data_IF_774813524955
#
_entry.id   IF_774813524955
#
_cell.length_a   1.000
_cell.length_b   1.000
_cell.length_c   1.000
_cell.angle_alpha   90.00
_cell.angle_beta   90.00
_cell.angle_gamma   90.00
#
_symmetry.space_group_name_H-M   'P 1'
#
loop_
_entity.id
_entity.type
_entity.pdbx_description
1 polymer ?
#
# COMPACT_ATOMS: atom_id res chain seq x y z
N UNK A 1 1.73 25.15 -22.69
CA UNK A 1 2.05 23.41 -22.50
C UNK A 1 2.45 22.51 -21.44
N UNK A 2 1.92 21.84 -20.44
CA UNK A 2 2.48 21.29 -19.69
C UNK A 2 3.28 20.04 -20.10
N UNK A 3 4.62 20.21 -20.08
CA UNK A 3 5.22 18.59 -21.16
C UNK A 3 5.25 17.81 -19.66
N UNK A 4 4.09 16.55 -19.68
CA UNK A 4 4.01 16.13 -18.68
C UNK A 4 5.65 14.90 -18.90
N UNK A 5 6.44 14.67 -18.47
CA UNK A 5 6.92 13.22 -18.20
C UNK A 5 6.04 12.13 -17.60
N UNK A 6 5.89 11.15 -18.67
CA UNK A 6 5.08 9.79 -18.29
C UNK A 6 6.67 9.06 -17.85
N UNK A 7 5.93 8.63 -16.78
CA UNK A 7 7.03 7.79 -15.79
C UNK A 7 6.46 6.57 -15.63
N UNK A 8 6.60 5.35 -16.41
CA UNK A 8 6.58 4.32 -16.01
C UNK A 8 7.62 3.56 -14.83
N UNK A 9 6.30 3.33 -13.64
CA UNK A 9 6.66 2.71 -12.55
C UNK A 9 5.89 1.54 -12.47
N UNK A 10 6.94 0.41 -12.31
CA UNK A 10 6.08 -0.91 -12.10
C UNK A 10 5.04 -0.98 -10.87
N UNK A 11 4.04 -1.34 -11.04
CA UNK A 11 3.10 -1.21 -9.76
C UNK A 11 3.00 -2.69 -8.91
N UNK A 12 3.32 -2.75 -8.16
CA UNK A 12 3.49 -3.85 -7.30
C UNK A 12 2.45 -4.05 -6.04
N UNK A 13 1.37 -4.94 -6.31
CA UNK A 13 0.57 -5.48 -5.57
C UNK A 13 0.15 -6.92 -4.97
N UNK A 14 -0.18 -7.06 -4.18
CA UNK A 14 -0.66 -8.40 -3.52
C UNK A 14 -1.37 -9.23 -4.26
N UNK A 15 -0.87 -10.29 -5.01
CA UNK A 15 -1.42 -11.42 -5.44
C UNK A 15 -2.70 -11.83 -5.70
N UNK A 16 -3.53 -11.54 -4.66
CA UNK A 16 -5.26 -11.39 -4.61
C UNK A 16 -5.38 -10.03 -5.40
N UNK A 17 -4.49 -9.58 -5.61
CA UNK A 17 -5.01 -7.79 -6.45
C UNK A 17 -5.18 -8.18 -8.04
N UNK A 18 -3.61 -8.78 -8.03
CA UNK A 18 -2.85 -8.89 -9.67
C UNK A 18 -3.97 -9.03 -10.83
N UNK A 19 -4.70 -10.18 -10.86
CA UNK A 19 -5.99 -10.09 -11.84
C UNK A 19 -6.86 -9.01 -11.74
N UNK A 20 -7.25 -8.51 -11.00
CA UNK A 20 -8.09 -7.36 -10.68
C UNK A 20 -7.68 -6.26 -11.77
N UNK A 21 -6.72 -6.15 -10.97
CA UNK A 21 -5.60 -4.93 -11.16
C UNK A 21 -5.28 -4.94 -13.09
N UNK A 22 -4.94 -6.53 -13.42
CA UNK A 22 -4.63 -6.81 -14.45
C UNK A 22 -6.03 -6.20 -15.66
N UNK A 23 -6.51 -6.98 -15.17
CA UNK A 23 -8.03 -6.53 -16.31
C UNK A 23 -8.80 -5.32 -16.79
N UNK A 24 -8.38 -4.41 -14.96
CA UNK A 24 -8.91 -2.74 -15.27
C UNK A 24 -7.46 -1.67 -15.91
N UNK A 25 -6.06 -2.27 -16.20
CA UNK A 25 -5.58 -1.84 -16.83
C UNK A 25 -6.01 -1.93 -18.31
N UNK A 26 -6.20 -3.19 -18.56
CA UNK A 26 -6.26 -3.74 -20.01
C UNK A 26 -7.57 -2.84 -20.83
N UNK A 27 -8.68 -2.63 -20.20
CA UNK A 27 -9.74 -1.94 -20.01
C UNK A 27 -9.62 -0.63 -20.09
N UNK A 28 -9.06 -0.30 -19.03
CA UNK A 28 -8.39 1.41 -19.45
C UNK A 28 -7.78 1.91 -20.43
N UNK A 29 -6.46 0.93 -21.07
CA UNK A 29 -5.23 1.18 -21.75
C UNK A 29 -4.38 2.11 -21.23
N UNK A 30 -4.22 3.48 -22.22
CA UNK A 30 -3.42 4.34 -21.41
C UNK A 30 -4.28 5.33 -20.79
N UNK A 31 -5.58 5.45 -20.37
CA UNK A 31 -6.49 6.26 -19.61
C UNK A 31 -6.27 6.29 -17.94
N UNK A 32 -6.25 7.32 -17.87
CA UNK A 32 -6.59 6.81 -16.18
C UNK A 32 -8.09 6.07 -15.41
N UNK A 33 -7.26 5.14 -14.28
CA UNK A 33 -7.78 5.18 -13.20
C UNK A 33 -8.73 5.47 -12.40
N UNK A 34 -8.50 6.57 -12.01
CA UNK A 34 -8.68 7.81 -11.17
C UNK A 34 -9.02 9.16 -11.72
N UNK A 35 -10.05 10.01 -12.47
CA UNK A 35 -10.08 11.45 -12.88
C UNK A 35 -9.12 11.83 -14.10
N UNK A 36 -9.97 11.26 -15.38
CA UNK A 36 -9.49 11.86 -16.64
C UNK A 36 -10.06 13.39 -16.29
N UNK A 37 -8.95 14.69 -16.68
CA UNK A 37 -8.82 16.21 -16.27
C UNK A 37 -8.39 16.70 -15.05
N UNK A 38 -7.41 15.90 -15.14
CA UNK A 38 -6.16 16.85 -13.59
C UNK A 38 -6.24 18.90 -13.96
N UNK A 39 -7.13 19.05 -13.05
CA UNK A 39 -6.61 20.46 -12.60
C UNK A 39 -6.05 21.28 -12.07
N UNK A 40 -5.03 20.10 -11.23
CA UNK A 40 -3.84 20.72 -10.48
C UNK A 40 -3.32 19.81 -10.36
N UNK A 41 -1.48 20.16 -10.51
CA UNK A 41 -0.37 19.62 -10.59
C UNK A 41 -0.22 19.30 -9.39
N UNK A 42 -0.07 18.22 -8.52
CA UNK A 42 -0.04 17.85 -7.10
C UNK A 42 -1.23 17.80 -6.08
N UNK A 43 -2.00 17.59 -6.17
CA UNK A 43 -2.89 17.25 -5.13
C UNK A 43 -2.51 16.16 -4.25
N UNK A 44 -1.96 16.30 -3.35
CA UNK A 44 -2.01 15.26 -2.58
C UNK A 44 -3.31 14.75 -1.98
N UNK A 45 -4.21 14.40 -2.70
CA UNK A 45 -5.16 13.58 -2.47
C UNK A 45 -6.27 12.85 -3.42
N UNK A 46 -5.29 13.13 -4.71
CA UNK A 46 -5.62 12.22 -6.23
C UNK A 46 -6.97 11.20 -5.94
N UNK A 47 -6.90 10.61 -4.92
CA UNK A 47 -8.38 10.22 -4.78
C UNK A 47 -8.99 10.15 -3.50
N UNK A 48 -9.15 11.33 -3.37
CA UNK A 48 -9.47 11.88 -2.16
C UNK A 48 -10.95 12.04 -1.76
N UNK A 49 -11.35 12.25 -2.97
CA UNK A 49 -12.78 12.35 -3.28
C UNK A 49 -13.56 11.28 -3.09
N UNK A 50 -13.23 9.41 -3.28
CA UNK A 50 -13.50 8.72 -3.65
C UNK A 50 -13.73 7.66 -1.75
N UNK A 51 -12.81 7.94 -0.70
CA UNK A 51 -13.70 7.77 0.31
C UNK A 51 -14.85 8.83 0.80
N UNK A 52 -14.93 10.17 0.35
CA UNK A 52 -15.90 10.88 0.73
C UNK A 52 -17.31 10.22 -0.23
N UNK A 53 -16.83 9.79 -1.50
CA UNK A 53 -18.33 9.48 -1.91
C UNK A 53 -18.91 8.08 -2.09
N UNK A 54 -17.50 6.98 -1.54
CA UNK A 54 -17.90 5.93 -0.85
C UNK A 54 -17.78 5.33 0.66
N UNK A 55 -19.09 5.93 1.27
CA UNK A 55 -19.10 5.81 2.81
C UNK A 55 -19.81 4.26 3.10
N UNK A 56 -18.85 2.84 3.97
CA UNK A 56 -19.22 2.17 3.98
C UNK A 56 -20.36 1.75 4.68
N UNK A 57 -21.48 0.64 4.79
CA UNK A 57 -22.52 0.38 5.36
C UNK A 57 -22.34 0.97 6.69
N UNK A 58 -23.30 0.80 7.52
CA UNK A 58 -23.48 1.65 9.18
C UNK A 58 -22.76 0.85 9.57
N UNK A 59 -22.59 1.65 11.30
CA UNK A 59 -21.05 0.87 11.73
C UNK A 59 -19.79 1.07 11.56
N UNK A 60 -19.81 1.17 10.48
CA UNK A 60 -18.34 0.55 9.81
C UNK A 60 -17.50 2.13 10.03
N UNK A 61 -16.27 2.26 10.46
CA UNK A 61 -14.95 3.52 10.20
C UNK A 61 -14.94 3.52 8.77
N UNK A 62 -15.05 5.35 9.03
CA UNK A 62 -15.08 5.90 7.77
C UNK A 62 -13.62 5.66 6.95
N UNK A 63 -14.08 5.37 5.15
CA UNK A 63 -12.65 5.01 4.32
C UNK A 63 -11.96 5.92 4.84
N UNK A 64 -10.50 5.98 4.99
CA UNK A 64 -9.63 6.72 4.88
C UNK A 64 -8.12 6.33 4.12
N UNK A 65 -7.37 6.83 3.15
CA UNK A 65 -6.40 6.40 2.34
C UNK A 65 -5.28 6.50 3.28
N UNK A 66 -5.30 7.11 4.20
CA UNK A 66 -3.93 7.16 5.19
C UNK A 66 -4.55 5.84 6.17
N UNK A 67 -5.31 5.37 6.60
CA UNK A 67 -5.38 4.13 7.05
C UNK A 67 -5.53 3.22 6.49
N UNK A 68 -5.88 3.06 5.31
CA UNK A 68 -5.67 1.85 4.38
C UNK A 68 -4.39 1.50 4.33
N UNK A 69 -3.36 2.72 3.84
CA UNK A 69 -2.16 2.58 3.77
C UNK A 69 -1.43 2.13 5.23
N UNK A 70 -2.04 2.41 5.86
CA UNK A 70 -1.39 2.15 7.54
C UNK A 70 -1.35 1.09 7.68
N UNK A 71 -2.83 0.21 7.26
CA UNK A 71 -3.51 -1.25 6.92
C UNK A 71 -2.72 -1.94 6.42
N UNK A 72 -2.18 -1.77 5.44
CA UNK A 72 -1.50 -2.84 4.28
C UNK A 72 0.02 -2.69 4.45
N UNK A 73 0.49 -1.48 5.58
CA UNK A 73 2.03 -1.58 5.54
C UNK A 73 2.17 -2.63 7.07
N UNK A 74 0.80 -2.50 7.92
CA UNK A 74 0.84 -3.32 9.46
C UNK A 74 0.76 -5.07 8.83
N UNK A 75 0.21 -5.44 7.64
CA UNK A 75 0.02 -6.39 7.26
C UNK A 75 1.28 -7.02 6.37
N UNK A 76 2.15 -5.78 5.73
CA UNK A 76 3.17 -6.31 5.79
C UNK A 76 4.20 -7.15 6.46
N UNK A 77 4.18 -6.12 7.77
CA UNK A 77 5.26 -6.18 8.97
C UNK A 77 4.61 -7.43 9.86
N UNK A 78 3.57 -7.83 9.32
CA UNK A 78 3.12 -9.17 10.20
C UNK A 78 3.50 -10.25 9.24
N UNK A 79 3.44 -10.06 8.13
CA UNK A 79 3.93 -11.20 7.26
C UNK A 79 5.71 -11.09 6.79
N UNK A 80 6.12 -10.72 8.16
CA UNK A 80 7.81 -10.69 7.72
C UNK A 80 8.81 -10.24 6.72
N UNK A 81 8.04 -9.09 6.14
CA UNK A 81 8.55 -8.85 4.73
C UNK A 81 9.36 -7.93 5.32
N UNK A 82 10.56 -7.84 4.64
CA UNK A 82 11.90 -7.03 4.61
C UNK A 82 11.29 -5.36 5.00
N UNK A 83 11.71 -5.11 5.86
CA UNK A 83 11.56 -3.64 6.70
C UNK A 83 12.08 -2.34 5.49
N UNK A 84 13.17 -2.76 4.75
CA UNK A 84 13.83 -1.96 3.64
C UNK A 84 13.18 -2.07 2.62
N UNK A 85 12.06 -3.24 2.20
CA UNK A 85 11.41 -3.30 1.13
C UNK A 85 10.03 -2.21 1.19
N UNK A 86 9.41 -2.76 2.24
CA UNK A 86 8.35 -2.04 2.89
C UNK A 86 8.33 -0.67 2.95
N UNK A 87 9.21 0.26 3.12
CA UNK A 87 9.35 1.22 3.16
C UNK A 87 9.79 2.02 1.90
N UNK A 88 9.92 1.10 0.96
CA UNK A 88 10.58 1.57 -0.20
C UNK A 88 9.00 1.48 -1.34
N UNK A 89 8.38 0.44 -1.46
CA UNK A 89 7.50 0.24 -2.02
C UNK A 89 5.99 1.51 -1.47
N UNK A 90 6.18 1.90 0.10
CA UNK A 90 5.45 2.52 0.67
C UNK A 90 5.98 3.85 0.43
N UNK A 91 6.85 3.95 -0.46
CA UNK A 91 7.44 5.68 -0.27
C UNK A 91 8.18 6.31 1.12
N UNK A 92 8.61 5.59 1.71
CA UNK A 92 8.78 6.37 3.19
C UNK A 92 10.74 6.76 2.72
N UNK A 93 10.94 7.14 3.46
CA UNK A 93 12.50 7.22 3.52
C UNK A 93 13.32 6.38 4.04
N UNK A 94 13.00 5.64 4.69
CA UNK A 94 13.62 4.54 5.41
C UNK A 94 12.72 3.58 6.37
N UNK A 95 13.36 2.35 6.44
CA UNK A 95 12.43 1.40 7.56
C UNK A 95 12.56 2.23 8.97
N UNK A 96 13.22 3.27 9.40
CA UNK A 96 13.02 3.11 10.71
C UNK A 96 11.62 4.18 10.49
N UNK A 97 10.78 4.51 9.69
CA UNK A 97 9.45 4.96 9.89
C UNK A 97 8.63 4.34 9.71
N UNK A 98 9.16 3.38 9.91
CA UNK A 98 8.06 2.27 9.94
C UNK A 98 7.91 1.72 11.38
N UNK A 99 8.82 2.35 12.15
CA UNK A 99 8.58 2.27 14.03
C UNK A 99 7.58 2.44 14.57
N UNK A 100 6.75 3.70 14.06
CA UNK A 100 5.67 4.41 14.69
C UNK A 100 4.17 3.06 14.40
N UNK A 101 4.64 1.83 13.49
CA UNK A 101 3.27 1.06 13.88
C UNK A 101 3.87 -0.04 14.36
N UNK A 102 4.91 -0.36 14.84
CA UNK A 102 5.38 -2.00 15.80
C UNK A 102 4.14 -2.15 16.32
N UNK A 103 3.67 -1.01 17.20
CA UNK A 103 2.67 -1.66 18.60
C UNK A 103 1.58 -2.34 17.49
N UNK A 104 0.86 -2.69 16.39
CA UNK A 104 -0.19 -2.70 15.66
C UNK A 104 0.51 -4.60 15.21
N UNK A 105 1.73 -4.68 15.23
CA UNK A 105 2.08 -5.77 14.47
C UNK A 105 1.85 -6.63 15.77
N UNK A 106 1.21 -8.15 15.10
CA UNK A 106 1.68 -9.16 16.36
C UNK A 106 2.56 -9.37 16.82
N UNK A 107 3.26 -9.72 18.05
CA UNK A 107 3.64 -10.76 18.54
C UNK A 107 4.47 -11.81 18.00
N UNK A 108 5.74 -12.51 18.06
CA UNK A 108 5.84 -13.38 17.17
C UNK A 108 5.50 -14.88 18.38
N UNK A 109 5.08 -15.85 18.31
CA UNK A 109 4.83 -16.34 19.40
C UNK A 109 6.38 -17.36 19.48
N UNK A 110 5.93 -18.04 20.60
CA UNK A 110 7.76 -18.07 21.39
C UNK A 110 8.30 -19.21 20.47
N UNK A 111 7.49 -20.00 19.41
CA UNK A 111 8.36 -21.36 19.02
C UNK A 111 8.76 -20.51 17.55
N UNK A 112 8.02 -20.20 16.94
CA UNK A 112 8.80 -19.04 15.83
C UNK A 112 9.45 -18.43 15.94
N UNK A 113 9.64 -17.54 17.12
CA UNK A 113 10.64 -16.91 17.49
C UNK A 113 11.77 -17.52 17.59
N UNK A 114 11.83 -18.98 18.27
CA UNK A 114 12.89 -19.53 19.07
C UNK A 114 13.19 -20.71 17.45
N UNK A 115 12.41 -21.02 16.51
CA UNK A 115 12.94 -21.01 15.40
C UNK A 115 13.75 -20.36 14.04
N UNK A 116 13.41 -19.37 14.14
CA UNK A 116 14.13 -18.20 13.83
C UNK A 116 15.61 -17.78 14.13
N UNK A 117 15.32 -17.79 15.63
CA UNK A 117 17.05 -17.61 16.62
C UNK A 117 18.17 -18.90 16.21
N UNK A 118 17.39 -19.94 16.48
CA UNK A 118 18.18 -20.87 15.77
C UNK A 118 19.03 -21.31 14.28
N UNK A 119 18.40 -20.39 13.83
CA UNK A 119 18.62 -20.42 12.61
C UNK A 119 18.36 -21.35 11.49
N UNK A 120 18.73 -21.71 10.19
CA UNK A 120 18.39 -23.40 9.22
C UNK A 120 19.26 -24.32 9.80
N UNK A 121 18.61 -25.66 9.82
CA UNK A 121 18.89 -26.63 10.01
C UNK A 121 20.03 -26.91 9.16
N UNK A 122 21.10 -27.57 9.87
CA UNK A 122 22.33 -27.76 8.31
C UNK A 122 22.38 -29.12 7.76
#
# INVERSE_FOLDING_TARGET
MHTSVDRLVPLVARSAWDGVLGELADHIGSGYLFRPRRTAEYSKNLIGSWPLNHRPPDGLPIVSAGRARATWIVELMTAWIDHHLIAQAAGLASAASLARWQHHVPPLDHAAAARLLRGPEA
#
